data_IF_661163812172
#
_entry.id   IF_661163812172
#
_cell.length_a   1.000
_cell.length_b   1.000
_cell.length_c   1.000
_cell.angle_alpha   90.00
_cell.angle_beta   90.00
_cell.angle_gamma   90.00
#
_symmetry.space_group_name_H-M   'P 1'
#
loop_
_entity.id
_entity.type
_entity.pdbx_description
1 polymer ?
#
# COMPACT_ATOMS: atom_id res chain seq x y z
N UNK A 1 -1.38 -11.97 -7.23
CA UNK A 1 -0.38 -12.95 -6.42
C UNK A 1 -0.45 -12.30 -5.12
N UNK A 2 -1.02 -13.41 -4.15
CA UNK A 2 -0.93 -13.08 -2.64
C UNK A 2 0.18 -13.18 -1.90
N UNK A 3 1.11 -11.81 -1.71
CA UNK A 3 2.45 -11.88 -1.35
C UNK A 3 2.70 -12.18 0.55
N UNK A 4 1.28 -12.09 0.52
CA UNK A 4 0.95 -12.23 2.34
C UNK A 4 -0.25 -13.32 2.90
N UNK A 5 -0.36 -14.22 2.84
CA UNK A 5 -1.09 -15.52 2.75
C UNK A 5 -0.74 -16.22 4.27
N UNK A 6 -1.89 -17.18 4.50
CA UNK A 6 -1.83 -18.16 5.91
C UNK A 6 -0.34 -18.82 5.18
N UNK A 7 0.11 -19.45 4.54
CA UNK A 7 1.06 -20.29 4.14
C UNK A 7 2.29 -19.89 4.65
N UNK A 8 2.33 -18.37 3.59
CA UNK A 8 3.57 -17.27 4.32
C UNK A 8 4.12 -17.09 6.08
N UNK A 9 2.68 -17.35 6.81
CA UNK A 9 3.16 -17.19 8.18
C UNK A 9 2.41 -18.28 9.05
N UNK A 10 1.85 -19.28 8.58
CA UNK A 10 2.11 -20.35 9.27
C UNK A 10 2.87 -21.02 10.29
N UNK A 11 3.90 -20.75 9.90
CA UNK A 11 5.45 -20.78 10.59
C UNK A 11 5.55 -20.35 11.74
N UNK A 12 5.48 -19.06 11.72
CA UNK A 12 5.91 -18.18 12.75
C UNK A 12 4.34 -17.32 13.93
N UNK A 13 3.42 -18.37 13.64
CA UNK A 13 2.49 -18.55 14.51
C UNK A 13 2.51 -18.06 15.76
N UNK A 14 1.95 -17.79 16.73
CA UNK A 14 2.22 -17.99 18.28
C UNK A 14 1.13 -17.81 18.86
N UNK A 15 0.60 -18.86 19.31
CA UNK A 15 -0.47 -19.03 20.54
C UNK A 15 -0.48 -18.59 22.15
N UNK A 16 -1.37 -17.26 22.33
CA UNK A 16 -1.01 -17.20 23.43
C UNK A 16 -2.60 -16.71 23.81
N UNK A 17 -2.58 -17.48 24.68
CA UNK A 17 -3.89 -17.68 25.46
C UNK A 17 -4.74 -18.15 25.06
N UNK A 18 -4.06 -19.57 24.24
CA UNK A 18 -5.23 -20.02 23.49
C UNK A 18 -5.69 -19.49 21.93
N UNK A 19 -4.83 -18.09 21.88
CA UNK A 19 -5.25 -17.57 20.64
C UNK A 19 -4.06 -17.46 19.40
N UNK A 20 -4.62 -18.14 18.32
CA UNK A 20 -3.42 -17.71 17.53
C UNK A 20 -3.14 -16.30 16.83
N UNK A 21 -1.78 -15.98 16.85
CA UNK A 21 -1.61 -14.57 16.70
C UNK A 21 -0.41 -14.85 15.92
N UNK A 22 -0.14 -13.15 15.24
CA UNK A 22 1.05 -13.79 14.18
C UNK A 22 2.18 -12.59 14.76
N UNK A 23 3.17 -13.08 14.71
CA UNK A 23 4.59 -12.95 15.10
C UNK A 23 4.48 -10.96 15.01
N UNK A 24 5.20 -10.51 16.15
CA UNK A 24 4.98 -9.39 16.11
C UNK A 24 6.08 -8.51 14.63
N UNK A 25 6.83 -9.21 14.06
CA UNK A 25 7.29 -8.80 12.94
C UNK A 25 6.51 -9.14 11.29
N UNK A 26 5.61 -10.14 11.43
CA UNK A 26 4.35 -10.52 10.79
C UNK A 26 3.40 -9.45 10.59
N UNK A 27 3.01 -9.01 12.05
CA UNK A 27 2.25 -7.69 12.37
C UNK A 27 2.44 -6.49 11.82
N UNK A 28 4.13 -6.04 12.14
CA UNK A 28 4.66 -4.98 11.05
C UNK A 28 4.60 -5.14 10.00
N UNK A 29 4.72 -6.32 9.53
CA UNK A 29 4.56 -5.99 7.65
C UNK A 29 3.10 -5.96 6.88
N UNK A 30 2.03 -6.63 7.92
CA UNK A 30 0.88 -6.82 7.47
C UNK A 30 0.37 -5.07 7.40
N UNK A 31 0.43 -4.22 8.87
CA UNK A 31 0.43 -2.89 9.28
C UNK A 31 0.82 -2.04 7.69
N UNK A 32 1.75 -2.63 7.31
CA UNK A 32 2.30 -1.94 6.54
C UNK A 32 1.93 -2.23 5.17
N UNK A 33 1.75 -3.06 4.75
CA UNK A 33 0.89 -3.52 3.61
C UNK A 33 -0.18 -3.18 3.18
N UNK A 34 -1.19 -2.93 4.12
CA UNK A 34 -2.35 -2.54 4.04
C UNK A 34 -2.87 -1.12 3.98
N UNK A 35 -1.68 -0.64 4.05
CA UNK A 35 -1.62 1.26 3.81
C UNK A 35 -0.84 1.09 2.47
N UNK A 36 0.04 0.92 2.41
CA UNK A 36 1.17 1.13 1.63
C UNK A 36 0.88 0.70 0.40
N UNK A 37 0.61 -0.46 -0.02
CA UNK A 37 0.48 -1.25 -1.13
C UNK A 37 -1.10 -1.59 -1.73
N UNK A 38 -2.01 -2.03 -0.63
CA UNK A 38 -3.39 -2.37 -0.65
C UNK A 38 -4.42 -0.35 -1.20
N UNK A 39 -4.24 0.35 -0.17
CA UNK A 39 -4.45 1.74 -0.23
C UNK A 39 -3.57 2.59 -1.34
N UNK A 40 -2.68 1.76 -2.16
CA UNK A 40 -2.07 2.47 -3.27
C UNK A 40 -1.04 3.75 -2.50
N UNK A 41 -0.58 3.82 -1.68
CA UNK A 41 -0.55 5.02 -0.56
C UNK A 41 0.98 4.96 -0.81
N UNK A 42 1.66 4.17 -1.02
CA UNK A 42 3.58 3.86 -1.70
C UNK A 42 3.44 4.88 -3.09
N UNK A 43 2.28 4.82 -3.88
CA UNK A 43 2.41 5.57 -5.28
C UNK A 43 1.89 7.11 -5.36
N UNK A 44 1.30 7.48 -4.10
CA UNK A 44 0.67 8.81 -3.90
C UNK A 44 2.10 9.23 -2.79
N UNK A 45 3.06 8.76 -2.35
CA UNK A 45 4.08 9.25 -1.10
C UNK A 45 3.39 9.48 -0.25
N UNK A 46 2.30 8.81 0.59
CA UNK A 46 1.59 9.05 1.64
C UNK A 46 1.95 7.89 2.43
N UNK A 47 1.50 7.97 3.93
CA UNK A 47 1.47 7.17 4.78
C UNK A 47 0.38 7.30 5.64
N UNK A 48 -0.32 6.12 6.63
CA UNK A 48 -1.55 6.03 7.54
C UNK A 48 -1.10 6.64 8.88
N UNK A 49 -1.14 7.37 9.70
CA UNK A 49 -0.48 7.52 10.90
C UNK A 49 -0.71 6.40 11.46
N UNK A 50 -1.69 6.00 11.46
CA UNK A 50 -2.11 4.96 12.65
C UNK A 50 -1.72 3.86 12.36
N UNK A 51 -1.11 3.20 10.51
CA UNK A 51 -0.37 2.22 10.70
C UNK A 51 1.29 2.27 10.90
N UNK A 52 1.50 4.26 10.76
CA UNK A 52 3.12 4.42 11.49
C UNK A 52 3.13 3.97 12.79
N UNK A 53 2.34 4.61 13.66
CA UNK A 53 2.28 4.45 15.05
C UNK A 53 2.25 2.75 15.47
N UNK A 54 1.36 2.40 14.61
CA UNK A 54 1.76 1.04 14.91
C UNK A 54 2.72 0.16 14.63
N UNK A 55 3.34 -0.06 13.38
CA UNK A 55 4.65 0.02 12.71
C UNK A 55 5.60 0.16 14.24
N UNK A 56 5.97 1.83 14.47
CA UNK A 56 6.69 2.28 15.39
C UNK A 56 6.42 1.24 17.29
N UNK A 57 5.34 1.46 17.34
CA UNK A 57 5.11 0.37 18.66
C UNK A 57 5.85 -0.76 18.32
N UNK A 58 5.34 -1.73 17.23
CA UNK A 58 5.93 -3.16 16.89
C UNK A 58 7.31 -2.74 16.70
N UNK A 59 7.83 -1.87 15.99
CA UNK A 59 9.46 -2.01 15.86
C UNK A 59 10.31 -1.67 17.50
N UNK A 60 9.55 -1.54 18.28
CA UNK A 60 10.37 -1.57 19.83
C UNK A 60 10.89 -3.28 20.28
N UNK A 61 9.67 -4.25 19.74
CA UNK A 61 9.37 -5.45 20.16
C UNK A 61 10.34 -6.29 19.02
N UNK A 62 10.18 -5.87 17.88
CA UNK A 62 11.36 -6.78 16.80
C UNK A 62 11.97 -5.92 15.68
N UNK A 63 12.87 -6.40 14.75
CA UNK A 63 13.70 -5.46 14.16
C UNK A 63 13.06 -4.80 13.46
N UNK A 64 12.25 -3.62 12.67
CA UNK A 64 11.81 -3.34 11.61
C UNK A 64 12.07 -3.69 10.02
N UNK A 65 13.82 -3.18 10.42
CA UNK A 65 14.41 -3.59 8.97
C UNK A 65 14.51 -5.61 8.51
N UNK A 66 14.18 -6.21 9.50
CA UNK A 66 14.22 -7.75 9.08
C UNK A 66 14.01 -7.93 8.89
N UNK A 67 12.22 -7.68 8.96
CA UNK A 67 10.32 -8.24 9.39
C UNK A 67 10.55 -7.83 8.22
N UNK A 68 10.73 -6.31 7.52
CA UNK A 68 10.35 -5.92 5.81
C UNK A 68 11.10 -6.70 4.97
N UNK A 69 12.76 -7.04 5.35
CA UNK A 69 13.53 -8.42 4.69
C UNK A 69 12.81 -9.28 4.11
N UNK A 70 11.52 -10.04 4.99
CA UNK A 70 11.17 -11.61 4.94
C UNK A 70 10.05 -11.50 3.34
N UNK A 71 9.37 -10.14 3.32
CA UNK A 71 8.74 -9.79 2.06
C UNK A 71 9.00 -9.56 0.68
N UNK A 72 9.38 -11.09 0.28
CA UNK A 72 10.31 -10.80 -1.46
C UNK A 72 9.14 -9.94 -2.44
N UNK A 73 9.84 -9.35 -2.77
CA UNK A 73 9.50 -8.27 -4.17
C UNK A 73 8.72 -7.31 -3.61
N UNK A 74 8.27 -6.68 -2.63
CA UNK A 74 8.11 -5.61 -1.99
C UNK A 74 8.92 -4.64 -1.02
N UNK A 75 10.17 -5.11 -0.97
CA UNK A 75 11.40 -4.68 0.41
C UNK A 75 11.65 -3.21 0.29
N UNK A 76 11.73 -2.66 -1.49
CA UNK A 76 11.73 -1.20 -1.31
C UNK A 76 10.13 -0.23 -1.43
N UNK A 77 8.95 -0.85 -1.12
CA UNK A 77 8.08 -0.06 -0.73
C UNK A 77 7.78 0.13 0.45
N UNK A 78 8.50 -0.99 1.37
CA UNK A 78 8.53 -1.14 2.80
C UNK A 78 9.24 -0.46 3.42
N UNK A 79 10.58 -0.70 2.89
CA UNK A 79 11.81 0.48 3.36
C UNK A 79 11.72 1.94 3.19
N UNK A 80 10.55 2.28 2.27
CA UNK A 80 10.17 3.94 1.83
C UNK A 80 9.43 3.92 3.04
N UNK A 81 8.44 2.97 3.45
CA UNK A 81 7.05 3.39 4.47
C UNK A 81 7.77 3.75 6.00
N UNK A 82 8.98 2.55 5.83
CA UNK A 82 10.08 3.14 7.24
C UNK A 82 10.67 4.12 7.51
N UNK A 83 11.39 4.71 6.22
CA UNK A 83 11.73 5.92 6.23
C UNK A 83 11.01 7.09 6.44
N UNK A 84 9.59 7.25 5.74
CA UNK A 84 8.68 8.05 6.02
C UNK A 84 7.82 8.11 7.46
N UNK A 85 7.94 7.14 8.11
CA UNK A 85 8.00 6.83 9.66
C UNK A 85 9.12 7.73 10.00
N UNK A 86 10.38 7.12 10.20
CA UNK A 86 11.34 7.43 10.66
C UNK A 86 11.08 9.06 10.48
N UNK A 87 11.09 9.83 9.86
CA UNK A 87 11.14 11.42 9.21
C UNK A 87 9.65 12.10 10.10
N UNK A 88 8.71 11.02 10.47
CA UNK A 88 7.75 11.98 11.04
C UNK A 88 8.08 11.62 13.10
N UNK A 89 8.44 10.31 13.05
CA UNK A 89 8.73 10.20 14.74
C UNK A 89 10.35 10.88 14.86
N UNK A 90 10.71 11.51 13.84
CA UNK A 90 12.09 11.95 14.87
C UNK A 90 13.48 11.12 14.65
N UNK A 91 13.39 10.08 13.29
CA UNK A 91 14.23 8.84 13.34
C UNK A 91 14.62 8.27 14.36
N UNK A 92 13.55 7.18 15.00
CA UNK A 92 14.21 6.44 15.93
C UNK A 92 14.78 4.92 15.80
N UNK A 93 15.77 4.63 16.31
CA UNK A 93 16.73 3.65 15.78
C UNK A 93 15.74 2.67 16.05
N UNK A 94 15.09 1.94 16.34
CA UNK A 94 14.05 0.93 15.80
C UNK A 94 13.36 0.86 14.44
N UNK A 95 12.99 1.74 13.76
CA UNK A 95 12.84 2.18 12.70
C UNK A 95 13.98 2.40 11.75
N UNK A 96 14.78 1.16 11.93
CA UNK A 96 15.58 1.00 11.08
C UNK A 96 15.80 0.90 9.90
N UNK A 97 15.86 1.41 8.50
CA UNK A 97 15.51 1.02 7.15
C UNK A 97 16.86 0.92 6.20
N UNK A 98 16.28 0.55 4.73
CA UNK A 98 18.11 0.38 4.27
C UNK A 98 18.29 1.57 3.38
N UNK A 99 19.26 2.15 3.47
CA UNK A 99 19.27 3.65 3.03
C UNK A 99 19.87 3.67 1.22
N UNK A 100 18.74 3.96 0.53
CA UNK A 100 19.39 3.77 -1.41
C UNK A 100 18.86 5.41 -1.63
N UNK A 101 18.95 4.94 -2.66
CA UNK A 101 18.84 6.64 -3.52
C UNK A 101 17.47 6.38 -3.99
N UNK A 102 16.94 5.29 -4.20
CA UNK A 102 15.63 4.77 -4.55
C UNK A 102 13.93 5.62 -2.97
N UNK A 103 15.10 5.51 -2.38
CA UNK A 103 14.66 5.72 -0.30
C UNK A 103 14.51 7.15 0.04
N UNK A 104 15.76 7.84 -0.61
CA UNK A 104 16.23 9.22 -0.63
C UNK A 104 15.09 9.72 -1.58
N UNK A 105 14.80 9.38 -2.68
CA UNK A 105 14.03 10.31 -3.81
C UNK A 105 12.41 9.69 -3.50
N UNK A 106 11.94 8.59 -2.56
CA UNK A 106 10.68 8.90 -2.09
C UNK A 106 11.01 9.89 -1.20
N UNK A 107 11.42 9.99 0.12
CA UNK A 107 11.69 11.08 0.92
C UNK A 107 11.66 12.49 0.57
N UNK A 108 12.32 13.05 -0.69
CA UNK A 108 11.97 13.96 -1.09
C UNK A 108 10.60 14.50 -1.10
N UNK A 109 9.89 13.50 -2.47
CA UNK A 109 9.13 13.76 -2.75
C UNK A 109 7.60 13.11 -1.58
N UNK A 110 8.19 13.06 -0.75
CA UNK A 110 7.12 12.65 0.73
C UNK A 110 7.37 13.78 1.59
N UNK A 111 8.50 14.55 1.20
CA UNK A 111 8.46 16.19 2.41
C UNK A 111 7.56 17.13 1.29
N UNK A 112 7.66 16.74 -0.02
CA UNK A 112 6.86 18.01 -0.82
C UNK A 112 5.74 17.97 -0.56
N UNK A 113 5.10 17.02 -0.24
CA UNK A 113 3.50 16.63 0.39
C UNK A 113 3.15 18.75 1.03
N UNK A 114 4.41 18.30 2.29
CA UNK A 114 3.75 19.58 3.58
C UNK A 114 4.54 20.84 2.77
N UNK A 115 5.51 20.88 2.12
CA UNK A 115 6.11 22.20 1.50
C UNK A 115 5.74 22.80 0.45
N UNK A 116 5.29 21.85 -0.78
CA UNK A 116 4.45 22.71 -2.01
C UNK A 116 3.09 21.83 -2.36
N UNK A 117 1.72 21.58 -1.38
CA UNK A 117 0.79 21.28 -1.56
C UNK A 117 0.36 21.02 -2.83
N UNK A 118 0.23 22.26 -3.78
CA UNK A 118 -0.49 22.50 -4.76
C UNK A 118 0.59 21.70 -6.05
N UNK A 119 1.52 21.49 -5.99
CA UNK A 119 2.45 20.37 -6.61
C UNK A 119 2.60 18.67 -6.74
N UNK A 120 2.45 18.57 -5.07
CA UNK A 120 1.93 17.50 -4.76
C UNK A 120 0.45 16.63 -5.35
N UNK A 121 -0.40 18.05 -5.22
CA UNK A 121 -1.96 17.76 -5.94
C UNK A 121 -1.85 17.31 -7.15
N UNK A 122 -1.36 18.70 -7.84
CA UNK A 122 -1.03 17.63 -9.27
C UNK A 122 -0.26 16.71 -9.70
N UNK A 123 0.27 16.04 -9.07
CA UNK A 123 1.40 14.85 -9.25
C UNK A 123 0.15 13.81 -8.74
N UNK A 124 -0.02 13.96 -8.01
CA UNK A 124 -1.50 12.77 -6.89
C UNK A 124 -2.89 12.62 -8.19
N UNK A 125 -3.61 13.82 -9.07
CA UNK A 125 -3.67 13.57 -9.89
C UNK A 125 -3.68 12.98 -11.12
N UNK A 126 -2.13 13.05 -11.88
CA UNK A 126 -1.65 12.69 -12.58
C UNK A 126 -1.57 11.22 -12.45
N UNK A 127 -0.67 9.94 -11.05
CA UNK A 127 -1.09 9.22 -10.34
C UNK A 127 -2.17 8.56 -10.37
N UNK A 128 -3.33 8.96 -9.87
CA UNK A 128 -5.00 8.65 -9.96
C UNK A 128 -5.32 8.46 -11.33
N UNK A 129 -5.06 9.47 -12.02
CA UNK A 129 -5.22 8.95 -13.72
C UNK A 129 -4.26 7.68 -14.59
N UNK A 130 -3.23 7.60 -14.20
CA UNK A 130 -2.89 5.95 -14.48
C UNK A 130 -2.69 5.19 -14.41
N UNK A 131 -3.43 5.52 -12.66
CA UNK A 131 -3.20 3.85 -11.80
C UNK A 131 -5.20 3.54 -12.19
N UNK A 132 -6.38 4.72 -12.43
CA UNK A 132 -7.00 4.33 -13.13
C UNK A 132 -7.12 3.90 -14.56
N UNK A 133 -6.09 4.15 -15.39
CA UNK A 133 -5.93 3.51 -16.85
C UNK A 133 -5.97 2.34 -16.77
N UNK A 134 -4.82 1.86 -15.86
CA UNK A 134 -4.18 0.53 -15.76
C UNK A 134 -5.45 -0.17 -15.28
N UNK A 135 -6.15 -0.06 -14.23
CA UNK A 135 -7.06 -0.85 -14.20
C UNK A 135 -8.21 -1.07 -15.42
N UNK A 136 -8.62 0.11 -16.04
CA UNK A 136 -9.16 -0.09 -17.19
C UNK A 136 -8.49 -1.40 -18.03
N UNK A 137 -7.32 -0.88 -18.47
CA UNK A 137 -6.55 -1.71 -19.14
C UNK A 137 -6.88 -3.11 -19.21
N UNK A 138 -6.02 -3.63 -17.43
CA UNK A 138 -6.43 -4.77 -16.86
C UNK A 138 -7.55 -5.28 -17.12
N UNK A 139 -8.50 -4.42 -16.73
CA UNK A 139 -9.88 -5.53 -17.14
C UNK A 139 -10.13 -5.65 -18.23
N UNK A 140 -10.10 -5.21 -19.68
CA UNK A 140 -10.26 -4.98 -21.10
C UNK A 140 -8.92 -6.38 -21.09
N UNK A 141 -8.26 -6.62 -20.62
CA UNK A 141 -7.11 -7.71 -20.91
C UNK A 141 -7.97 -8.74 -20.35
N UNK A 142 -8.30 -9.04 -19.05
CA UNK A 142 -9.30 -10.09 -18.45
C UNK A 142 -10.33 -10.52 -19.44
N UNK A 143 -11.18 -9.62 -19.99
CA UNK A 143 -11.99 -9.75 -20.90
C UNK A 143 -12.09 -10.58 -22.18
N UNK A 144 -10.63 -10.38 -22.70
CA UNK A 144 -10.48 -10.98 -23.62
C UNK A 144 -9.85 -12.46 -23.47
N UNK A 145 -9.61 -12.72 -22.55
CA UNK A 145 -9.25 -14.42 -22.15
C UNK A 145 -10.04 -14.61 -21.26
N UNK A 146 -11.02 -14.30 -20.35
CA UNK A 146 -12.03 -14.55 -19.60
C UNK A 146 -13.79 -14.43 -20.20
N UNK A 147 -14.23 -15.78 -20.10
CA UNK A 147 -15.85 -15.27 -20.54
C UNK A 147 -16.63 -14.48 -19.37
N UNK A 148 -15.94 -15.04 -18.01
CA UNK A 148 -17.05 -14.38 -17.04
C UNK A 148 -16.74 -12.45 -17.30
N UNK A 149 -15.81 -12.39 -17.42
CA UNK A 149 -15.42 -11.00 -17.53
C UNK A 149 -16.05 -10.19 -18.55
N UNK A 150 -16.22 -11.09 -19.67
CA UNK A 150 -16.79 -10.16 -21.17
C UNK A 150 -18.00 -10.52 -20.60
N UNK A 151 -19.12 -11.02 -20.10
CA UNK A 151 -20.39 -11.24 -19.61
C UNK A 151 -20.65 -10.29 -18.60
N UNK A 152 -19.81 -10.41 -17.57
CA UNK A 152 -19.78 -8.86 -16.41
C UNK A 152 -19.50 -7.89 -16.85
N UNK A 153 -18.98 -7.45 -17.97
CA UNK A 153 -18.81 -5.79 -18.76
C UNK A 153 -19.90 -5.66 -19.58
N UNK A 154 -19.93 -6.52 -20.37
CA UNK A 154 -21.47 -6.37 -20.75
C UNK A 154 -22.73 -6.10 -20.20
N UNK A 155 -22.90 -7.04 -19.36
CA UNK A 155 -24.11 -6.32 -18.01
C UNK A 155 -23.44 -5.28 -17.02
N UNK A 156 -22.98 -4.36 -17.15
CA UNK A 156 -22.11 -3.49 -16.54
C UNK A 156 -22.48 -1.98 -17.44
N UNK A 157 -22.30 -1.86 -18.92
CA UNK A 157 -22.67 -1.06 -20.19
C UNK A 157 -24.40 -0.85 -20.08
N UNK A 158 -24.67 -2.08 -20.02
CA UNK A 158 -26.07 -2.62 -20.46
C UNK A 158 -26.73 -1.78 -18.92
N UNK A 159 -26.26 -1.64 -17.99
CA UNK A 159 -27.02 -0.96 -16.79
C UNK A 159 -27.11 0.71 -16.99
N UNK A 160 -28.51 0.93 -17.10
CA UNK A 160 -28.54 2.10 -16.87
C UNK A 160 -28.36 2.59 -15.33
N UNK A 161 -28.59 2.13 -14.72
CA UNK A 161 -28.43 2.43 -13.09
C UNK A 161 -26.87 2.95 -12.88
N UNK A 162 -25.95 1.86 -13.59
CA UNK A 162 -24.35 2.17 -13.33
C UNK A 162 -24.44 3.75 -14.24
N UNK A 163 -24.75 4.12 -15.24
CA UNK A 163 -24.84 5.30 -15.81
C UNK A 163 -24.81 6.40 -15.42
N UNK A 164 -26.12 5.89 -14.31
CA UNK A 164 -27.02 7.52 -13.77
C UNK A 164 -26.31 7.71 -12.75
N UNK A 165 -25.54 6.82 -12.25
CA UNK A 165 -24.29 7.22 -11.14
C UNK A 165 -23.05 7.49 -11.34
N UNK A 166 -22.63 7.30 -12.65
CA UNK A 166 -21.51 7.46 -12.93
C UNK A 166 -21.26 8.92 -13.37
N UNK A 167 -22.25 9.63 -13.92
CA UNK A 167 -22.81 10.79 -14.27
C UNK A 167 -22.73 12.21 -13.33
N UNK A 168 -23.75 11.57 -12.59
CA UNK A 168 -23.63 12.20 -10.91
C UNK A 168 -22.40 12.83 -10.34
N UNK A 169 -21.74 11.56 -10.37
CA UNK A 169 -20.28 11.69 -10.17
C UNK A 169 -19.05 12.39 -10.53
N UNK A 170 -19.34 13.09 -11.82
CA UNK A 170 -19.13 13.26 -13.24
C UNK A 170 -19.47 15.02 -12.88
N UNK A 171 -20.71 15.43 -12.39
CA UNK A 171 -21.39 16.96 -12.22
C UNK A 171 -20.85 17.35 -10.45
N UNK A 172 -20.67 16.49 -10.10
CA UNK A 172 -19.95 17.19 -8.66
C UNK A 172 -18.54 17.78 -9.11
#
# INVERSE_FOLDING_TARGET
AHLFNYDTVKSSIQVIDNVAMLSDGNMLNLSILAGQINDYRYNYRRIALRNAYDVFLLSKKTSAKNAVNTVKGLNHPLHCFLAACGEVFNTPDSLEYTKTKKTKAYLILFKEQFTNPRKANRRHTRIKAYLYLKHVLSILYMCVFYKKYRTWLFLLITDPAFWKRKLAIIKK
#
